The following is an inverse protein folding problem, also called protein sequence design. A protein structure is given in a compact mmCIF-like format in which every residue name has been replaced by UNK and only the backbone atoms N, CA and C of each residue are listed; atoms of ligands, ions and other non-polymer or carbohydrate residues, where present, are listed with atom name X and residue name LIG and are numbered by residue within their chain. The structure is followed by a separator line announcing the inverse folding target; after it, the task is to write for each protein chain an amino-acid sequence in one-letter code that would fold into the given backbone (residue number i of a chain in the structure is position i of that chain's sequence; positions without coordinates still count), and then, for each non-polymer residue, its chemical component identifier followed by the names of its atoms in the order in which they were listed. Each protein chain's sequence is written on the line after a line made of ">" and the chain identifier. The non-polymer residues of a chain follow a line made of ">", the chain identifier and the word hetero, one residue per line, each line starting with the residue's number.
data_IF_277298963320
#
_entry.id   IF_277298963320
#
_cell.length_a   1.000
_cell.length_b   1.000
_cell.length_c   1.000
_cell.angle_alpha   90.00
_cell.angle_beta   90.00
_cell.angle_gamma   90.00
#
_symmetry.space_group_name_H-M   'P 1'
#
loop_
_entity.id
_entity.type
_entity.pdbx_description
1 polymer ?
#
# COMPACT_ATOMS: atom_id res chain seq x y z
N UNK A 1 2.30 27.52 -12.41
CA UNK A 1 4.17 27.36 -12.44
C UNK A 1 3.84 25.91 -13.10
N UNK A 2 4.31 25.34 -14.01
CA UNK A 2 4.31 24.34 -14.48
C UNK A 2 5.46 23.43 -14.27
N UNK A 3 6.34 24.14 -13.27
CA UNK A 3 7.46 23.12 -12.53
C UNK A 3 6.97 21.64 -11.60
N UNK A 4 8.07 20.96 -11.41
CA UNK A 4 7.83 19.82 -10.56
C UNK A 4 7.46 20.58 -9.24
N UNK A 5 6.58 19.89 -8.96
CA UNK A 5 5.88 20.17 -7.15
C UNK A 5 5.51 18.70 -6.25
N UNK A 6 5.95 18.82 -5.21
CA UNK A 6 6.30 17.87 -4.14
C UNK A 6 5.08 18.21 -3.67
N UNK A 7 4.14 17.47 -3.27
CA UNK A 7 3.12 17.34 -1.91
C UNK A 7 2.77 16.44 -1.42
N UNK A 8 2.73 16.53 0.34
CA UNK A 8 3.25 15.55 1.22
C UNK A 8 1.57 15.56 2.08
N UNK A 9 1.41 14.57 2.69
CA UNK A 9 0.80 14.50 3.89
C UNK A 9 0.90 13.31 5.03
N UNK A 10 0.83 13.55 6.05
CA UNK A 10 1.41 12.71 6.97
C UNK A 10 0.45 12.00 7.74
N UNK A 11 0.34 10.40 7.84
CA UNK A 11 -0.43 9.72 8.64
C UNK A 11 0.10 8.96 10.02
N UNK A 12 -0.62 8.71 10.72
CA UNK A 12 0.08 8.41 12.03
C UNK A 12 1.30 7.28 11.86
N UNK A 13 1.13 6.70 11.11
CA UNK A 13 2.51 5.58 10.53
C UNK A 13 3.59 5.89 9.19
N UNK A 14 3.40 6.85 8.33
CA UNK A 14 3.96 7.32 7.32
C UNK A 14 3.41 8.50 6.75
N UNK A 15 4.51 8.90 5.54
CA UNK A 15 4.37 10.08 4.97
C UNK A 15 4.00 9.87 3.77
N UNK A 16 3.05 10.15 3.06
CA UNK A 16 2.89 10.34 2.16
C UNK A 16 3.41 11.52 1.12
N UNK A 17 4.15 11.00 -0.36
CA UNK A 17 4.90 12.12 -0.88
C UNK A 17 4.02 12.13 -2.41
N UNK A 18 3.56 12.94 -2.98
CA UNK A 18 2.69 13.07 -4.65
C UNK A 18 4.03 13.77 -5.04
N UNK A 19 4.37 13.31 -6.07
CA UNK A 19 5.38 14.48 -6.93
C UNK A 19 4.60 14.56 -8.30
N UNK A 20 4.50 15.90 -8.58
CA UNK A 20 3.47 15.98 -10.13
C UNK A 20 4.51 17.29 -10.88
N UNK A 21 4.16 16.77 -12.27
CA UNK A 21 5.40 17.54 -13.09
C UNK A 21 4.99 17.35 -14.48
N UNK A 22 5.35 17.73 -15.59
CA UNK A 22 5.03 18.06 -16.76
C UNK A 22 6.07 17.06 -17.68
N UNK A 23 5.03 16.17 -18.47
CA UNK A 23 6.39 15.55 -19.80
C UNK A 23 5.65 15.64 -20.97
N UNK A 24 7.28 15.04 -22.15
CA UNK A 24 6.64 14.92 -22.95
C UNK A 24 5.84 13.83 -23.37
N UNK A 25 4.57 13.94 -24.49
CA UNK A 25 3.87 12.95 -25.03
C UNK A 25 4.26 11.22 -24.79
N UNK A 26 5.70 11.25 -25.25
CA UNK A 26 5.95 9.63 -25.29
C UNK A 26 7.56 9.54 -24.85
N UNK A 27 7.27 8.37 -24.28
CA UNK A 27 8.16 7.80 -22.98
C UNK A 27 7.58 7.98 -21.75
N UNK A 28 7.04 8.30 -21.28
CA UNK A 28 6.17 8.48 -19.93
C UNK A 28 6.55 7.51 -19.24
N UNK A 29 6.43 6.24 -19.70
CA UNK A 29 6.56 5.31 -18.63
C UNK A 29 8.18 5.29 -18.32
N UNK A 30 9.12 5.19 -19.23
CA UNK A 30 10.20 5.06 -18.95
C UNK A 30 10.81 6.27 -18.37
N UNK A 31 10.56 7.19 -18.61
CA UNK A 31 10.79 8.26 -17.39
C UNK A 31 10.62 7.65 -16.50
N UNK A 32 9.00 7.70 -15.82
CA UNK A 32 8.08 6.95 -14.67
C UNK A 32 9.40 6.21 -13.91
N UNK A 33 9.67 5.17 -14.58
CA UNK A 33 10.55 3.68 -14.14
C UNK A 33 11.79 4.57 -13.36
N UNK A 34 12.73 5.07 -14.59
CA UNK A 34 13.91 6.08 -14.06
C UNK A 34 13.53 6.66 -12.78
N UNK A 35 12.83 7.66 -12.95
CA UNK A 35 12.33 8.48 -11.75
C UNK A 35 12.19 7.78 -10.51
N UNK A 36 11.36 6.57 -10.41
CA UNK A 36 10.77 5.76 -9.36
C UNK A 36 12.17 4.96 -9.13
N UNK A 37 12.89 4.46 -9.41
CA UNK A 37 14.28 3.96 -9.16
C UNK A 37 15.63 5.14 -8.45
N UNK A 38 15.26 6.30 -9.12
CA UNK A 38 16.12 7.04 -8.56
C UNK A 38 16.09 7.39 -7.36
N UNK A 39 14.41 7.91 -6.58
CA UNK A 39 13.72 8.49 -5.69
C UNK A 39 14.09 7.49 -4.71
N UNK A 40 14.14 5.49 -4.95
CA UNK A 40 14.18 4.41 -3.90
C UNK A 40 15.83 4.82 -3.98
N UNK A 41 16.50 5.07 -4.51
CA UNK A 41 18.27 4.55 -4.71
C UNK A 41 18.41 6.26 -3.60
N UNK A 42 17.98 7.25 -4.01
CA UNK A 42 18.16 8.39 -3.06
C UNK A 42 17.67 8.19 -1.86
N UNK A 43 16.40 7.74 -1.67
CA UNK A 43 15.75 7.67 -0.08
C UNK A 43 16.88 6.51 0.41
N UNK A 44 17.12 5.39 -0.18
CA UNK A 44 17.99 4.42 0.38
C UNK A 44 19.08 4.82 0.44
N UNK A 45 20.13 5.47 0.23
CA UNK A 45 20.95 6.41 0.26
C UNK A 45 21.08 7.43 1.83
N UNK A 46 19.83 8.23 1.66
CA UNK A 46 19.51 9.12 2.80
C UNK A 46 19.12 8.25 4.17
N UNK A 47 18.91 7.02 4.80
CA UNK A 47 18.68 5.87 5.24
C UNK A 47 16.99 6.29 5.48
N UNK A 48 16.31 6.55 4.31
CA UNK A 48 14.71 6.88 4.80
C UNK A 48 14.12 5.63 4.30
N UNK A 49 13.56 5.17 5.35
CA UNK A 49 12.80 3.32 4.78
C UNK A 49 11.40 3.90 3.82
N UNK A 50 11.32 3.20 3.08
CA UNK A 50 9.75 2.99 2.81
C UNK A 50 8.89 2.43 3.43
N UNK A 51 7.49 2.93 3.70
CA UNK A 51 6.62 2.65 4.53
C UNK A 51 5.70 1.41 3.93
N UNK A 52 5.58 0.19 4.80
CA UNK A 52 5.13 -1.04 4.05
C UNK A 52 3.53 -0.60 5.68
N UNK A 53 2.50 -1.52 4.47
CA UNK A 53 1.00 -1.62 5.01
C UNK A 53 1.27 -2.95 5.44
N UNK A 54 1.29 -3.15 6.48
CA UNK A 54 1.31 -4.64 7.30
C UNK A 54 -0.54 -4.70 7.35
N UNK A 55 -1.22 -5.55 6.13
CA UNK A 55 -2.73 -5.90 6.37
C UNK A 55 -2.96 -7.35 7.52
N UNK A 56 -3.32 -7.11 8.49
CA UNK A 56 -3.53 -8.52 9.30
C UNK A 56 -4.84 -9.07 9.01
N UNK A 57 -4.81 -10.20 8.17
CA UNK A 57 -5.71 -10.45 7.44
C UNK A 57 -6.84 -12.18 8.51
N UNK A 58 -7.09 -11.09 9.62
CA UNK A 58 -7.33 -11.68 10.72
C UNK A 58 -8.97 -12.33 10.44
N UNK A 59 -9.44 -13.29 10.13
CA UNK A 59 -10.84 -13.95 10.46
C UNK A 59 -11.50 -15.04 9.63
N UNK A 60 -10.83 -16.28 9.91
CA UNK A 60 -11.64 -17.16 9.91
C UNK A 60 -13.10 -16.95 10.36
N UNK A 61 -14.01 -17.83 9.73
CA UNK A 61 -15.58 -17.33 9.95
C UNK A 61 -15.63 -18.03 10.87
N UNK A 62 -16.68 -17.79 11.82
CA UNK A 62 -17.51 -18.68 12.61
C UNK A 62 -17.97 -19.82 11.86
N UNK A 63 -17.57 -20.58 12.57
CA UNK A 63 -18.49 -22.10 12.16
C UNK A 63 -18.41 -22.70 13.42
N UNK A 64 -19.96 -22.80 13.26
CA UNK A 64 -21.27 -23.40 13.64
C UNK A 64 -21.51 -24.65 13.41
N UNK A 65 -20.90 -25.73 14.68
CA UNK A 65 -21.36 -27.40 14.89
C UNK A 65 -22.32 -27.59 15.62
N UNK A 66 -23.41 -28.24 14.20
CA UNK A 66 -24.44 -28.42 14.85
C UNK A 66 -24.33 -29.84 15.29
N UNK A 67 -24.48 -30.65 16.93
CA UNK A 67 -24.28 -31.93 17.10
C UNK A 67 -25.77 -32.64 16.78
N UNK A 68 -25.88 -33.41 15.94
CA UNK A 68 -27.18 -34.60 15.24
C UNK A 68 -27.19 -35.39 17.00
N UNK A 69 -26.53 -35.63 17.47
CA UNK A 69 -26.99 -36.76 18.43
C UNK A 69 -27.50 -36.65 19.66
N UNK A 70 -28.54 -35.80 19.85
CA UNK A 70 -29.59 -34.81 20.85
C UNK A 70 -31.04 -34.99 19.88
N UNK A 71 -31.20 -35.24 18.54
CA UNK A 71 -32.41 -35.40 18.62
C UNK A 71 -33.49 -36.85 18.37
N UNK A 72 -32.65 -38.12 19.15
CA UNK A 72 -32.88 -39.38 19.32
C UNK A 72 -33.77 -39.35 21.03
N UNK A 73 -33.50 -38.61 21.57
CA UNK A 73 -33.80 -39.04 22.94
C UNK A 73 -35.12 -37.91 22.92
N UNK A 74 -35.73 -37.60 21.98
CA UNK A 74 -37.08 -36.63 22.31
C UNK A 74 -38.47 -37.56 21.49
N UNK A 75 -38.11 -38.86 21.46
CA UNK A 75 -39.46 -39.40 20.96
C UNK A 75 -40.37 -40.50 21.72
#
# INVERSE_FOLDING_TARGET
>A
SMEPKVYWRITDNWLELTVRFVVHERGIRDLKDAASRDILAALDEAGIGIASATYDIVGFPTLRVRNESQAAEQE
#
